data_IF_581860369525
#
_entry.id   IF_581860369525
#
_cell.length_a   1.000
_cell.length_b   1.000
_cell.length_c   1.000
_cell.angle_alpha   90.00
_cell.angle_beta   90.00
_cell.angle_gamma   90.00
#
_symmetry.space_group_name_H-M   'P 1'
#
loop_
_entity.id
_entity.type
_entity.pdbx_description
1 polymer ?
#
# COMPACT_ATOMS: atom_id res chain seq x y z
N UNK A 1 -82.39 22.95 -22.39
CA UNK A 1 -81.76 21.63 -23.14
C UNK A 1 -80.59 21.87 -22.54
N UNK A 2 -79.94 21.31 -21.38
CA UNK A 2 -78.76 21.41 -20.84
C UNK A 2 -77.97 19.91 -21.11
N UNK A 3 -77.33 19.25 -21.55
CA UNK A 3 -76.35 18.68 -22.16
C UNK A 3 -74.84 18.97 -21.54
N UNK A 4 -75.35 17.78 -19.89
CA UNK A 4 -73.73 17.78 -19.46
C UNK A 4 -73.05 16.50 -19.89
N UNK A 5 -71.86 16.95 -20.23
CA UNK A 5 -70.79 16.09 -20.93
C UNK A 5 -70.25 15.63 -19.55
N UNK A 6 -70.30 13.81 -19.03
CA UNK A 6 -69.38 13.54 -18.17
C UNK A 6 -68.25 12.93 -18.71
N UNK A 7 -67.14 13.76 -18.28
CA UNK A 7 -65.66 13.48 -18.71
C UNK A 7 -65.25 12.22 -17.48
N UNK A 8 -65.45 11.23 -17.87
CA UNK A 8 -64.67 10.18 -17.09
C UNK A 8 -62.96 10.24 -17.20
N UNK A 9 -62.63 10.32 -16.08
CA UNK A 9 -61.10 10.24 -16.04
C UNK A 9 -60.71 9.05 -15.82
N UNK A 10 -60.15 8.29 -16.98
CA UNK A 10 -59.64 7.13 -16.47
C UNK A 10 -58.11 7.20 -15.96
N UNK A 11 -57.91 7.06 -14.78
CA UNK A 11 -56.44 6.53 -14.26
C UNK A 11 -55.85 5.69 -14.08
N UNK A 12 -55.01 4.99 -15.52
CA UNK A 12 -54.12 4.15 -15.95
C UNK A 12 -52.69 4.07 -14.45
N UNK A 13 -52.88 3.09 -13.61
CA UNK A 13 -52.12 2.90 -12.40
C UNK A 13 -51.23 2.25 -13.33
N UNK A 14 -50.10 2.81 -13.65
CA UNK A 14 -49.00 2.40 -13.84
C UNK A 14 -48.38 1.08 -13.35
N UNK A 15 -48.27 0.04 -12.88
CA UNK A 15 -47.77 -1.03 -12.02
C UNK A 15 -46.14 -1.16 -12.19
N UNK A 16 -45.97 -0.41 -11.83
CA UNK A 16 -43.95 -0.56 -12.07
C UNK A 16 -43.73 -1.94 -11.52
N UNK A 17 -43.13 -3.17 -11.85
CA UNK A 17 -42.74 -4.25 -11.29
C UNK A 17 -41.26 -3.78 -10.43
N UNK A 18 -41.27 -3.78 -9.47
CA UNK A 18 -40.68 -3.76 -8.36
C UNK A 18 -39.75 -4.96 -8.65
N UNK A 19 -38.73 -4.52 -9.07
CA UNK A 19 -37.31 -6.19 -9.17
C UNK A 19 -37.12 -6.18 -8.23
N UNK A 20 -37.26 -6.88 -6.80
CA UNK A 20 -36.63 -7.53 -5.55
C UNK A 20 -35.13 -7.56 -6.43
N UNK A 21 -34.42 -7.10 -5.77
CA UNK A 21 -32.88 -7.33 -6.02
C UNK A 21 -32.98 -9.07 -5.17
N UNK A 22 -32.61 -9.84 -6.09
CA UNK A 22 -32.37 -11.46 -5.38
C UNK A 22 -30.90 -11.74 -5.42
N UNK A 23 -30.04 -10.53 -5.31
CA UNK A 23 -28.92 -11.14 -4.69
C UNK A 23 -28.86 -12.19 -3.62
N UNK A 24 -28.24 -12.91 -3.96
CA UNK A 24 -28.32 -14.29 -2.74
C UNK A 24 -27.01 -14.17 -1.81
N UNK A 25 -28.07 -13.74 -0.84
CA UNK A 25 -27.39 -13.24 0.29
C UNK A 25 -26.53 -14.79 0.69
N UNK A 26 -25.36 -14.25 1.21
CA UNK A 26 -23.95 -15.64 1.37
C UNK A 26 -24.90 -15.60 2.98
N UNK A 27 -24.52 -17.37 3.40
CA UNK A 27 -25.09 -17.64 5.00
C UNK A 27 -24.55 -16.53 5.87
N UNK A 28 -24.05 -15.94 5.75
CA UNK A 28 -23.67 -14.99 7.09
C UNK A 28 -24.07 -13.55 6.65
N UNK A 29 -24.51 -13.27 5.43
CA UNK A 29 -25.46 -11.88 5.21
C UNK A 29 -23.87 -11.51 4.38
N UNK A 30 -23.40 -9.76 4.50
CA UNK A 30 -22.34 -8.68 3.72
C UNK A 30 -21.76 -8.26 4.74
N UNK A 31 -20.41 -8.21 4.73
CA UNK A 31 -19.55 -6.81 5.47
C UNK A 31 -19.99 -6.11 5.51
N UNK A 32 -20.01 -4.85 6.76
CA UNK A 32 -20.32 -4.14 6.91
C UNK A 32 -18.61 -2.87 6.51
N UNK A 33 -18.81 -1.95 5.60
CA UNK A 33 -17.91 -1.13 5.93
C UNK A 33 -17.97 0.03 6.92
N UNK A 34 -16.89 0.08 7.72
CA UNK A 34 -16.79 1.08 8.69
C UNK A 34 -15.62 2.45 8.41
N UNK A 35 -16.46 3.28 9.40
CA UNK A 35 -15.57 4.90 8.84
C UNK A 35 -14.22 5.05 10.36
N UNK A 36 -13.14 4.88 9.63
CA UNK A 36 -12.49 5.09 10.75
C UNK A 36 -11.44 5.92 10.66
N UNK A 37 -11.24 6.68 11.46
CA UNK A 37 -9.45 7.85 11.19
C UNK A 37 -9.05 7.21 11.81
N UNK A 38 -7.62 7.53 11.55
CA UNK A 38 -6.29 7.29 12.14
C UNK A 38 -5.30 8.38 12.38
N UNK A 39 -4.76 8.69 13.31
CA UNK A 39 -3.41 8.83 13.83
C UNK A 39 -2.52 9.05 12.67
N UNK A 40 -1.61 9.88 12.45
CA UNK A 40 -0.41 10.08 11.65
C UNK A 40 0.25 8.26 12.32
N UNK A 41 1.33 7.68 11.55
CA UNK A 41 2.16 6.71 11.41
C UNK A 41 3.76 6.91 11.72
N UNK A 42 4.42 6.20 12.20
CA UNK A 42 5.85 6.14 11.70
C UNK A 42 5.71 4.73 12.04
N UNK A 43 5.84 4.12 10.75
CA UNK A 43 5.94 3.00 10.33
C UNK A 43 7.53 2.23 9.79
N UNK A 44 8.02 1.19 10.76
CA UNK A 44 9.47 -0.18 9.76
C UNK A 44 8.50 -0.77 9.33
N UNK A 45 8.48 -1.54 7.98
CA UNK A 45 9.03 -2.52 7.04
C UNK A 45 9.85 -3.74 7.23
N UNK A 46 9.64 -5.07 8.12
CA UNK A 46 10.55 -5.73 7.95
C UNK A 46 10.56 -6.70 6.33
N UNK A 47 11.52 -6.33 5.92
CA UNK A 47 11.10 -6.65 3.83
C UNK A 47 12.80 -7.93 3.95
N UNK A 48 12.12 -9.27 4.54
CA UNK A 48 12.47 -10.23 3.94
C UNK A 48 11.77 -11.10 3.29
N UNK A 49 11.82 -10.87 1.68
CA UNK A 49 11.14 -11.53 0.86
C UNK A 49 12.25 -12.12 -0.13
N UNK A 50 11.29 -12.63 -1.03
CA UNK A 50 12.13 -13.73 -2.14
C UNK A 50 11.34 -13.42 -3.48
N UNK A 51 9.84 -12.76 -3.90
CA UNK A 51 10.01 -12.48 -5.21
C UNK A 51 9.74 -11.25 -5.33
N UNK A 52 9.39 -10.87 -6.44
CA UNK A 52 8.82 -9.32 -6.79
C UNK A 52 7.65 -8.98 -6.34
N UNK A 53 6.96 -10.16 -6.57
CA UNK A 53 5.30 -10.07 -6.09
C UNK A 53 5.57 -9.58 -4.90
N UNK A 54 5.83 -9.87 -3.80
CA UNK A 54 5.96 -9.80 -2.67
C UNK A 54 6.65 -8.60 -2.22
N UNK A 55 8.04 -7.92 -3.25
CA UNK A 55 8.19 -6.99 -2.56
C UNK A 55 7.10 -5.80 -3.12
N UNK A 56 6.46 -5.87 -4.45
CA UNK A 56 5.51 -4.92 -4.93
C UNK A 56 4.48 -4.69 -3.87
N UNK A 57 4.10 -5.96 -3.03
CA UNK A 57 2.63 -5.92 -2.30
C UNK A 57 3.27 -5.02 -1.11
N UNK A 58 4.67 -5.08 -0.77
CA UNK A 58 5.37 -4.21 0.39
C UNK A 58 4.91 -2.68 -0.21
N UNK A 59 5.59 -2.37 -1.64
CA UNK A 59 5.25 -1.09 -2.51
C UNK A 59 4.74 -0.63 -1.90
N UNK A 60 3.48 -1.50 -2.37
CA UNK A 60 1.43 -1.09 -2.15
C UNK A 60 1.25 -0.34 -0.50
N UNK A 61 1.76 -1.23 -0.13
CA UNK A 61 1.25 -0.97 1.71
C UNK A 61 2.10 -0.54 2.14
N UNK A 62 3.26 0.67 1.87
CA UNK A 62 3.49 1.48 2.14
C UNK A 62 3.20 2.84 1.28
N UNK A 63 2.62 2.75 -0.07
CA UNK A 63 2.31 3.96 -0.36
C UNK A 63 1.00 4.16 -0.13
N UNK A 64 0.10 3.17 -0.09
CA UNK A 64 -1.35 3.24 0.40
C UNK A 64 -1.14 3.71 2.04
N UNK A 65 -0.16 3.60 3.04
CA UNK A 65 -0.37 4.22 4.41
C UNK A 65 0.21 5.28 4.07
N UNK A 66 1.19 5.87 3.37
CA UNK A 66 1.76 7.09 3.05
C UNK A 66 0.18 7.95 2.84
N UNK A 67 0.19 7.52 1.86
CA UNK A 67 -1.09 8.36 1.27
C UNK A 67 -2.77 8.84 2.17
N UNK A 68 -2.57 7.63 3.50
CA UNK A 68 -3.48 7.68 4.55
C UNK A 68 -3.14 8.87 5.66
N UNK A 69 -1.96 8.92 5.61
CA UNK A 69 -1.24 9.75 6.78
C UNK A 69 -0.84 11.14 5.37
N UNK A 70 -1.46 11.88 4.69
CA UNK A 70 -1.04 12.76 3.46
C UNK A 70 -0.42 12.80 3.34
N UNK A 71 1.08 11.84 3.20
CA UNK A 71 2.36 11.96 2.16
C UNK A 71 2.84 13.00 2.79
N UNK A 72 2.90 13.75 4.43
CA UNK A 72 3.49 14.39 5.06
C UNK A 72 4.65 14.00 5.91
N UNK A 73 6.13 14.27 5.21
CA UNK A 73 7.14 13.86 6.01
C UNK A 73 7.56 14.01 7.07
N UNK A 74 6.82 14.97 7.89
CA UNK A 74 7.21 15.81 8.87
C UNK A 74 6.27 15.23 10.06
N UNK A 75 5.12 14.34 9.82
CA UNK A 75 4.09 13.93 10.87
C UNK A 75 4.49 12.66 10.62
N UNK A 76 4.72 11.79 9.54
CA UNK A 76 5.06 10.13 9.28
C UNK A 76 6.05 10.04 8.78
N UNK A 77 6.52 8.73 8.76
CA UNK A 77 7.78 8.74 8.39
C UNK A 77 7.16 6.81 8.06
N UNK A 78 7.75 6.33 7.00
CA UNK A 78 7.72 4.97 6.97
C UNK A 78 9.18 4.47 6.13
N UNK A 79 9.82 3.20 7.22
CA UNK A 79 11.48 2.72 6.73
C UNK A 79 11.07 1.38 5.85
N UNK A 80 11.51 1.09 5.11
CA UNK A 80 11.62 -0.45 4.36
C UNK A 80 12.75 -0.63 5.06
N UNK A 81 12.95 -1.84 5.25
CA UNK A 81 14.56 -2.33 5.92
C UNK A 81 14.89 -3.88 5.15
N UNK A 82 15.55 -3.49 4.42
CA UNK A 82 15.99 -4.75 3.41
C UNK A 82 16.66 -5.44 4.17
N UNK A 83 16.60 -6.87 3.84
CA UNK A 83 18.21 -8.08 4.60
C UNK A 83 17.71 -9.25 4.28
N UNK A 84 16.93 -9.35 3.51
CA UNK A 84 16.42 -10.77 2.59
C UNK A 84 16.51 -11.04 1.39
N UNK A 85 16.22 -12.04 0.73
CA UNK A 85 16.20 -12.10 -0.68
C UNK A 85 15.88 -11.34 -1.76
N UNK A 86 15.64 -9.93 -1.54
CA UNK A 86 14.91 -8.83 -2.18
C UNK A 86 16.23 -7.73 -2.53
N UNK A 87 17.42 -8.07 -1.89
CA UNK A 87 18.71 -7.25 -2.16
C UNK A 87 19.18 -7.52 -3.35
N UNK A 88 19.29 -8.13 -3.91
CA UNK A 88 19.83 -8.25 -5.70
C UNK A 88 18.45 -7.54 -6.84
N UNK A 89 17.44 -7.15 -5.76
CA UNK A 89 16.22 -6.24 -6.86
C UNK A 89 17.14 -5.20 -7.07
N UNK A 90 17.43 -4.85 -5.78
CA UNK A 90 18.30 -3.57 -5.91
C UNK A 90 19.22 -2.98 -6.14
N UNK A 91 20.06 -3.84 -6.88
CA UNK A 91 21.86 -4.25 -7.16
C UNK A 91 21.32 -3.15 -8.96
N UNK A 92 22.34 -2.20 -8.81
CA UNK A 92 22.59 -1.37 -9.97
C UNK A 92 22.45 -2.49 -11.27
N UNK A 93 23.20 -3.46 -11.06
CA UNK A 93 23.71 -4.44 -12.46
C UNK A 93 22.48 -4.77 -12.89
N UNK A 94 21.48 -5.33 -12.17
CA UNK A 94 20.22 -5.92 -12.57
C UNK A 94 18.89 -5.08 -12.48
N UNK A 95 19.19 -3.71 -12.68
CA UNK A 95 17.80 -2.53 -13.50
C UNK A 95 17.01 -3.07 -14.08
N UNK A 96 17.60 -3.47 -15.48
CA UNK A 96 16.65 -3.98 -16.72
C UNK A 96 15.97 -4.99 -16.67
N UNK A 97 16.49 -6.36 -15.24
CA UNK A 97 15.86 -7.21 -14.84
C UNK A 97 14.29 -6.55 -13.97
N UNK A 98 14.62 -5.65 -13.24
CA UNK A 98 14.09 -5.01 -12.45
C UNK A 98 12.95 -3.69 -12.19
N UNK A 99 12.93 -2.84 -13.82
CA UNK A 99 13.33 -1.68 -14.06
C UNK A 99 12.05 -1.12 -13.29
N UNK A 100 10.93 -1.90 -13.69
CA UNK A 100 9.37 -1.70 -13.17
C UNK A 100 9.34 -1.18 -11.62
N UNK A 101 9.80 -2.48 -11.23
CA UNK A 101 9.99 -2.41 -9.45
C UNK A 101 10.56 -1.43 -8.89
N UNK A 102 12.16 -0.93 -9.53
CA UNK A 102 12.74 -0.43 -9.14
C UNK A 102 12.34 1.66 -9.53
N UNK A 103 12.06 1.23 -10.44
CA UNK A 103 11.18 2.77 -11.16
C UNK A 103 10.41 3.24 -10.02
N UNK A 104 9.36 2.37 -9.64
CA UNK A 104 8.96 2.26 -8.37
C UNK A 104 9.20 2.73 -6.79
N UNK A 105 10.11 1.87 -6.71
CA UNK A 105 10.33 2.20 -5.36
C UNK A 105 11.32 3.34 -5.47
N UNK A 106 11.97 4.20 -6.17
CA UNK A 106 12.52 5.38 -6.42
C UNK A 106 11.60 6.30 -6.51
N UNK A 107 10.17 6.11 -7.07
CA UNK A 107 9.37 7.34 -7.07
C UNK A 107 8.76 7.61 -5.77
N UNK A 108 8.58 6.02 -4.76
CA UNK A 108 8.09 6.34 -3.43
C UNK A 108 8.92 7.59 -2.40
N UNK A 109 10.45 7.39 -3.03
CA UNK A 109 11.75 7.82 -2.02
C UNK A 109 10.80 9.77 -2.52
N UNK A 110 10.88 10.23 -3.40
CA UNK A 110 10.30 11.86 -3.93
C UNK A 110 9.66 12.26 -2.95
N UNK A 111 8.90 11.93 -2.30
CA UNK A 111 8.04 12.54 -0.93
C UNK A 111 8.71 12.82 0.23
N UNK A 112 9.68 11.98 0.47
CA UNK A 112 10.38 11.70 1.64
C UNK A 112 9.87 11.39 2.62
N UNK A 113 8.39 10.95 2.68
CA UNK A 113 8.17 10.50 3.50
C UNK A 113 8.54 8.16 3.59
N UNK A 114 8.47 7.84 2.53
CA UNK A 114 9.44 6.49 2.05
C UNK A 114 10.83 6.55 2.47
N UNK A 115 11.56 5.70 2.98
CA UNK A 115 13.26 5.61 2.82
C UNK A 115 12.96 3.77 2.83
N UNK A 116 14.44 3.33 1.94
CA UNK A 116 14.71 2.29 1.99
C UNK A 116 16.41 2.10 2.64
N UNK A 117 16.10 1.76 3.48
CA UNK A 117 17.60 1.03 4.40
C UNK A 117 17.89 -0.21 3.79
N UNK A 118 19.15 -0.07 3.80
CA UNK A 118 19.55 -1.59 3.35
C UNK A 118 20.58 -2.51 4.66
N UNK A 119 20.26 -3.56 4.97
CA UNK A 119 21.13 -4.66 5.93
C UNK A 119 22.98 -4.35 5.12
N UNK A 120 24.20 -4.05 5.07
CA UNK A 120 25.35 -3.86 5.12
C UNK A 120 25.69 -5.29 4.78
N UNK A 121 25.44 -6.42 6.04
CA UNK A 121 25.83 -7.43 6.12
C UNK A 121 25.52 -8.65 5.14
N UNK A 122 24.13 -8.46 5.06
CA UNK A 122 23.55 -9.14 4.28
C UNK A 122 23.88 -8.98 2.77
N UNK A 123 23.75 -7.48 2.27
CA UNK A 123 24.18 -7.16 1.25
C UNK A 123 25.48 -7.79 0.76
N UNK A 124 26.64 -8.09 1.55
CA UNK A 124 28.20 -8.17 1.56
C UNK A 124 27.60 -9.96 1.65
N UNK A 125 26.81 -10.29 2.34
CA UNK A 125 26.71 -12.06 2.34
C UNK A 125 25.76 -12.11 1.19
N UNK A 126 25.32 -11.58 -0.07
CA UNK A 126 25.17 -11.89 -1.63
C UNK A 126 26.07 -10.70 -2.67
N UNK A 127 27.29 -10.51 -2.02
CA UNK A 127 28.12 -9.87 -2.77
C UNK A 127 28.39 -7.83 -3.48
N UNK A 128 27.49 -7.85 -2.47
CA UNK A 128 27.08 -6.09 -2.92
C UNK A 128 28.03 -5.28 -2.19
N UNK A 129 28.74 -4.49 -2.45
CA UNK A 129 28.94 -2.99 -1.61
C UNK A 129 27.46 -2.06 -1.83
N UNK A 130 28.15 -0.56 -1.33
CA UNK A 130 27.67 0.11 -1.76
C UNK A 130 27.18 0.54 -2.82
N UNK A 131 28.21 0.70 -3.47
CA UNK A 131 28.90 1.24 -4.91
C UNK A 131 27.62 0.22 -5.73
N UNK A 132 27.19 -0.98 -5.17
CA UNK A 132 26.43 -1.56 -6.51
C UNK A 132 25.06 -1.58 -5.80
N UNK A 133 23.89 -0.59 -4.97
CA UNK A 133 23.40 -0.24 -4.80
C UNK A 133 22.74 0.82 -4.97
N UNK A 134 21.67 0.74 -6.10
CA UNK A 134 20.86 1.97 -6.28
C UNK A 134 20.71 3.23 -5.06
N UNK A 135 21.45 4.50 -5.47
CA UNK A 135 21.71 5.73 -4.99
C UNK A 135 20.15 6.55 -3.57
N UNK A 136 19.31 5.52 -3.90
CA UNK A 136 17.97 5.68 -3.07
C UNK A 136 18.14 5.49 -2.26
N UNK A 137 18.65 4.31 -1.88
CA UNK A 137 18.86 3.25 -1.09
C UNK A 137 19.90 3.06 0.59
N UNK A 138 19.18 3.92 1.46
CA UNK A 138 21.20 3.78 2.57
C UNK A 138 21.30 2.89 3.03
N UNK A 139 22.77 2.09 2.87
CA UNK A 139 23.27 1.11 3.50
C UNK A 139 23.17 1.00 5.15
N UNK A 140 22.74 0.60 6.19
CA UNK A 140 22.77 0.62 7.43
C UNK A 140 23.81 -0.85 7.82
N UNK A 141 24.71 -0.83 9.42
CA UNK A 141 25.24 -1.60 9.72
C UNK A 141 24.92 -2.96 9.67
N UNK A 142 23.59 -3.11 10.30
CA UNK A 142 22.78 -3.97 10.19
C UNK A 142 21.51 -3.89 10.37
N UNK A 143 20.45 -4.78 9.54
CA UNK A 143 19.12 -4.51 9.53
C UNK A 143 18.33 -5.01 10.61
N UNK A 144 18.56 -5.75 11.69
CA UNK A 144 17.76 -6.35 13.04
C UNK A 144 18.19 -4.90 13.85
N UNK A 145 19.28 -4.43 14.24
CA UNK A 145 19.55 -3.02 14.95
C UNK A 145 19.14 -1.97 14.18
N UNK A 146 18.57 -1.85 13.24
CA UNK A 146 18.03 -0.76 12.51
C UNK A 146 16.52 -0.58 12.94
N UNK A 147 15.61 -1.78 12.21
CA UNK A 147 14.61 -2.56 13.36
C UNK A 147 14.18 -2.19 14.27
N UNK A 148 15.22 -2.35 15.37
CA UNK A 148 15.31 -2.38 16.90
C UNK A 148 15.39 -1.02 17.08
N UNK A 149 16.13 0.14 16.42
CA UNK A 149 16.38 1.60 16.46
C UNK A 149 15.08 2.17 16.39
N UNK A 150 14.75 1.55 14.94
CA UNK A 150 13.60 2.23 14.98
C UNK A 150 12.16 2.03 15.81
N UNK A 151 11.92 1.07 16.41
CA UNK A 151 10.72 0.08 17.32
C UNK A 151 11.14 1.53 18.68
N UNK A 152 12.18 1.78 19.16
CA UNK A 152 12.57 2.34 20.05
C UNK A 152 12.19 3.93 19.71
N UNK A 153 12.46 4.55 18.93
CA UNK A 153 11.82 5.52 18.03
C UNK A 153 10.29 6.11 18.12
N UNK A 154 9.92 4.85 18.47
CA UNK A 154 8.81 5.18 18.02
C UNK A 154 8.05 4.74 16.79
N UNK A 155 8.65 3.65 16.12
CA UNK A 155 7.68 3.06 14.75
C UNK A 155 6.91 1.90 15.06
N UNK A 156 5.64 1.98 14.64
CA UNK A 156 5.41 0.43 14.42
C UNK A 156 6.10 -0.63 13.31
N UNK A 157 5.99 -1.67 14.07
CA UNK A 157 6.43 -2.93 12.71
C UNK A 157 5.42 -3.41 12.40
N UNK A 158 6.17 -3.67 11.48
CA UNK A 158 5.16 -4.44 10.25
C UNK A 158 5.89 -5.46 9.26
N UNK A 159 5.21 -6.39 9.38
CA UNK A 159 6.01 -7.66 8.19
C UNK A 159 5.17 -8.14 6.90
#
# INVERSE_FOLDING_TARGET
MNRQILLTLIFFLLAVPAYADNASKGPWGHAKAIEQEYSKQKVVYDASVSTVEAMTSILDRASYLSALNGADPFDSKIVIVLHGNEIPFFAIKNYEKYKTLMDRAQSLTVGGTIEFRMCKIAARGKGFGAEDIHGFVSLVPMGDAEIIKLQQDGFAYMR
#
